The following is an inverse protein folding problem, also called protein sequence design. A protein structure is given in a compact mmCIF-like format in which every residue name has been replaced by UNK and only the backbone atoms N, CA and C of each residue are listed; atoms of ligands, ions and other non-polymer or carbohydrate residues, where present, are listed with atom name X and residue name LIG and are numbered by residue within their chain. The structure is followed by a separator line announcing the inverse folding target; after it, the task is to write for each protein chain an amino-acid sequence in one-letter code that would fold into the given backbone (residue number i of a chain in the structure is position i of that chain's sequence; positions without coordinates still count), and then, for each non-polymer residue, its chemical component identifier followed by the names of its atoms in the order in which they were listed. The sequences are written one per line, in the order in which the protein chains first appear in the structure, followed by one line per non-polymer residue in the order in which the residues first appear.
data_IF_940647650186
#
_entry.id   IF_940647650186
#
_cell.length_a   1.000
_cell.length_b   1.000
_cell.length_c   1.000
_cell.angle_alpha   90.00
_cell.angle_beta   90.00
_cell.angle_gamma   90.00
#
_symmetry.space_group_name_H-M   'P 1'
#
loop_
_entity.id
_entity.type
_entity.pdbx_description
1 polymer ?
#
# COMPACT_ATOMS: atom_id res chain seq x y z
N UNK A 1 13.35 -6.83 -27.53
CA UNK A 1 14.74 -7.04 -26.62
C UNK A 1 14.39 -6.79 -25.50
N UNK A 2 13.32 -5.37 -24.76
CA UNK A 2 13.10 -5.55 -23.23
C UNK A 2 12.90 -6.89 -22.34
N UNK A 3 11.55 -6.84 -22.79
CA UNK A 3 10.62 -8.39 -22.36
C UNK A 3 11.71 -9.17 -22.34
N UNK A 4 12.80 -9.92 -23.14
CA UNK A 4 13.62 -11.08 -23.13
C UNK A 4 14.83 -10.94 -22.10
N UNK A 5 15.32 -9.54 -22.01
CA UNK A 5 16.36 -9.34 -21.39
C UNK A 5 15.75 -9.27 -19.64
N UNK A 6 14.63 -8.96 -19.72
CA UNK A 6 13.74 -8.89 -18.61
C UNK A 6 13.44 -10.30 -17.82
N UNK A 7 13.11 -11.01 -18.59
CA UNK A 7 12.91 -12.37 -18.28
C UNK A 7 14.26 -13.06 -17.62
N UNK A 8 15.36 -12.99 -18.27
CA UNK A 8 16.61 -13.44 -18.49
C UNK A 8 17.31 -13.00 -17.08
N UNK A 9 17.15 -11.53 -16.69
CA UNK A 9 17.50 -11.37 -15.92
C UNK A 9 16.75 -11.81 -14.54
N UNK A 10 15.33 -11.34 -14.65
CA UNK A 10 14.58 -12.56 -13.35
C UNK A 10 15.48 -13.95 -13.39
N UNK A 11 15.36 -14.77 -13.85
CA UNK A 11 15.70 -15.87 -14.05
C UNK A 11 17.16 -15.96 -13.31
N UNK A 12 17.97 -15.07 -13.74
CA UNK A 12 19.72 -15.35 -13.53
C UNK A 12 20.02 -15.14 -12.07
N UNK A 13 18.77 -13.88 -11.33
CA UNK A 13 18.89 -13.50 -10.24
C UNK A 13 17.86 -14.25 -9.43
N UNK A 14 17.36 -15.93 -9.65
CA UNK A 14 16.19 -16.05 -8.99
C UNK A 14 14.87 -15.52 -8.20
N UNK A 15 14.21 -14.47 -9.19
CA UNK A 15 13.19 -14.21 -9.14
C UNK A 15 12.17 -15.00 -9.56
N UNK A 16 10.74 -14.83 -8.46
CA UNK A 16 9.88 -15.78 -8.95
C UNK A 16 8.66 -14.58 -9.43
N UNK A 17 8.72 -13.54 -9.95
CA UNK A 17 7.54 -12.68 -10.59
C UNK A 17 8.45 -11.15 -10.91
N UNK A 18 7.79 -10.92 -11.25
CA UNK A 18 7.78 -9.17 -11.90
C UNK A 18 6.67 -8.39 -11.48
N UNK A 19 7.02 -7.19 -10.90
CA UNK A 19 6.30 -6.16 -10.12
C UNK A 19 6.34 -4.84 -10.54
N UNK A 20 5.19 -4.29 -11.04
CA UNK A 20 5.31 -3.26 -12.42
C UNK A 20 4.59 -1.73 -11.38
N UNK A 21 5.26 -0.35 -11.61
CA UNK A 21 4.99 0.30 -10.75
C UNK A 21 4.97 1.07 -11.92
N UNK A 22 3.78 1.72 -12.67
CA UNK A 22 4.02 2.68 -13.21
C UNK A 22 3.93 3.91 -12.67
N UNK A 23 5.00 4.61 -12.97
CA UNK A 23 5.05 6.20 -12.50
C UNK A 23 4.38 6.98 -13.47
N UNK A 24 3.34 7.82 -13.11
CA UNK A 24 2.60 8.89 -14.11
C UNK A 24 1.69 8.58 -14.97
N UNK A 25 0.89 7.46 -14.87
CA UNK A 25 -0.19 6.88 -15.59
C UNK A 25 -0.73 7.86 -16.01
N UNK A 26 -1.07 8.95 -15.11
CA UNK A 26 -2.37 10.15 -14.55
C UNK A 26 -1.87 11.12 -15.67
N UNK A 27 -0.44 11.91 -15.86
CA UNK A 27 -0.42 13.15 -16.48
C UNK A 27 0.09 13.28 -17.33
N UNK A 28 0.05 11.85 -18.14
CA UNK A 28 0.22 12.46 -19.69
C UNK A 28 -1.48 12.12 -20.19
N UNK A 29 -1.68 13.06 -21.26
CA UNK A 29 -3.55 12.44 -21.76
C UNK A 29 -2.89 11.40 -22.88
N UNK A 30 -1.69 11.00 -23.25
CA UNK A 30 -1.70 9.91 -23.82
C UNK A 30 -0.87 8.90 -23.66
N UNK A 31 -0.95 7.85 -22.18
CA UNK A 31 -0.66 6.99 -22.39
C UNK A 31 -0.92 6.69 -23.18
N UNK A 32 -0.68 5.61 -24.28
CA UNK A 32 -1.36 4.96 -25.36
C UNK A 32 -1.32 3.61 -24.82
N UNK A 33 -2.30 3.61 -24.47
CA UNK A 33 -2.90 2.56 -23.88
C UNK A 33 -3.18 0.82 -25.20
N UNK A 34 -3.17 1.40 -26.50
CA UNK A 34 -2.50 0.36 -27.06
C UNK A 34 -1.11 0.38 -26.79
N UNK A 35 -0.25 0.44 -26.79
CA UNK A 35 1.37 0.53 -26.45
C UNK A 35 1.33 0.06 -25.16
N UNK A 36 0.78 0.39 -23.98
CA UNK A 36 0.82 -0.49 -23.02
C UNK A 36 0.12 -1.52 -22.54
N UNK A 37 -1.10 -1.82 -23.27
CA UNK A 37 -1.87 -3.04 -23.69
C UNK A 37 -0.94 -4.17 -24.57
N UNK A 38 -0.33 -3.81 -25.33
CA UNK A 38 0.80 -4.44 -26.58
C UNK A 38 1.88 -4.76 -25.37
N UNK A 39 2.40 -4.42 -24.43
CA UNK A 39 3.52 -4.75 -23.65
C UNK A 39 3.21 -5.48 -22.89
N UNK A 40 2.00 -5.18 -21.99
CA UNK A 40 1.56 -5.81 -21.03
C UNK A 40 0.65 -7.83 -21.77
N UNK A 41 0.45 -7.39 -22.82
CA UNK A 41 0.12 -8.77 -23.57
C UNK A 41 1.16 -9.37 -24.05
N UNK A 42 2.50 -8.81 -24.67
CA UNK A 42 3.79 -9.69 -24.93
C UNK A 42 4.54 -10.14 -23.43
N UNK A 43 4.36 -9.46 -22.54
CA UNK A 43 4.85 -9.71 -21.02
C UNK A 43 3.93 -11.05 -20.89
N UNK A 44 2.79 -11.21 -20.74
CA UNK A 44 2.22 -12.52 -20.34
C UNK A 44 2.74 -13.58 -21.44
N UNK A 45 2.16 -13.29 -22.60
CA UNK A 45 2.76 -14.43 -23.95
C UNK A 45 4.08 -14.90 -23.45
N UNK A 46 5.25 -13.94 -23.33
CA UNK A 46 6.51 -14.71 -23.34
C UNK A 46 7.05 -14.80 -21.97
N UNK A 47 5.75 -14.66 -20.73
CA UNK A 47 6.27 -15.50 -19.82
C UNK A 47 5.81 -16.74 -19.62
N UNK A 48 4.65 -17.13 -20.46
CA UNK A 48 4.19 -18.68 -20.80
C UNK A 48 5.43 -19.29 -21.40
N UNK A 49 5.82 -18.79 -22.38
CA UNK A 49 6.65 -19.00 -23.33
C UNK A 49 7.95 -19.39 -22.72
N UNK A 50 8.79 -18.45 -21.87
CA UNK A 50 10.00 -18.72 -20.76
C UNK A 50 9.50 -19.88 -19.89
N UNK A 51 8.65 -20.07 -19.13
CA UNK A 51 8.14 -21.57 -18.13
C UNK A 51 8.08 -22.33 -18.93
N UNK A 52 7.53 -22.68 -20.58
CA UNK A 52 7.69 -23.88 -21.03
C UNK A 52 8.98 -24.26 -21.82
N UNK A 53 9.59 -23.15 -22.38
CA UNK A 53 10.67 -23.45 -22.61
C UNK A 53 11.96 -24.14 -22.07
N UNK A 54 12.01 -23.39 -20.40
CA UNK A 54 12.88 -23.86 -19.77
C UNK A 54 12.03 -25.00 -18.63
N UNK A 55 11.28 -25.30 -18.78
CA UNK A 55 10.54 -26.57 -17.66
C UNK A 55 10.28 -25.91 -16.39
N UNK A 56 10.04 -24.66 -16.01
CA UNK A 56 10.01 -23.95 -14.56
C UNK A 56 8.68 -22.91 -14.86
N UNK A 57 8.35 -23.00 -13.35
CA UNK A 57 7.31 -22.35 -12.68
C UNK A 57 7.60 -20.91 -13.56
N UNK A 58 5.91 -20.50 -14.13
CA UNK A 58 5.88 -19.31 -14.71
C UNK A 58 6.25 -17.87 -13.72
N UNK A 59 6.89 -17.07 -13.88
CA UNK A 59 7.02 -15.90 -13.46
C UNK A 59 5.36 -15.20 -13.08
N UNK A 60 5.65 -14.83 -11.98
CA UNK A 60 4.31 -13.88 -11.45
C UNK A 60 4.17 -12.69 -11.83
N UNK A 61 3.22 -12.13 -12.26
CA UNK A 61 3.12 -10.52 -12.79
C UNK A 61 1.99 -9.95 -12.20
N UNK A 62 2.93 -8.63 -11.61
CA UNK A 62 1.95 -7.88 -10.32
C UNK A 62 2.36 -6.56 -11.06
N UNK A 63 0.93 -5.76 -10.39
CA UNK A 63 1.54 -4.55 -10.06
C UNK A 63 1.02 -3.68 -9.51
N UNK A 64 1.14 -2.03 -9.02
CA UNK A 64 0.87 -1.89 -7.80
C UNK A 64 -0.01 -0.18 -8.68
N UNK A 65 -0.78 -0.22 -7.82
CA UNK A 65 -1.80 1.16 -8.14
C UNK A 65 -2.06 1.89 -6.96
N UNK A 66 -2.33 3.31 -6.38
CA UNK A 66 -2.43 4.16 -5.55
C UNK A 66 -3.83 3.62 -5.37
N UNK A 67 -4.36 4.12 -4.46
CA UNK A 67 -6.08 3.69 -3.63
C UNK A 67 -6.47 5.42 -3.90
N UNK A 68 -5.58 6.20 -4.29
CA UNK A 68 -5.97 7.32 -4.38
C UNK A 68 -7.18 7.91 -5.50
N UNK A 69 -8.48 8.09 -4.63
CA UNK A 69 -9.93 8.11 -5.66
C UNK A 69 -9.72 9.27 -6.73
N UNK A 70 -8.87 10.08 -6.72
CA UNK A 70 -8.42 11.56 -7.48
C UNK A 70 -7.63 11.00 -8.71
N UNK A 71 -6.64 10.64 -8.12
CA UNK A 71 -5.16 10.44 -8.99
C UNK A 71 -6.26 9.27 -9.98
N UNK A 72 -6.79 8.09 -9.70
CA UNK A 72 -7.57 7.40 -10.51
C UNK A 72 -8.95 7.70 -11.76
N UNK A 73 -9.38 8.70 -11.14
CA UNK A 73 -10.46 8.90 -12.48
C UNK A 73 -10.43 9.13 -13.67
N UNK A 74 -8.74 9.13 -14.20
CA UNK A 74 -8.01 9.58 -15.28
C UNK A 74 -7.60 8.55 -15.87
N UNK A 75 -7.69 7.20 -15.39
CA UNK A 75 -6.64 6.17 -15.49
C UNK A 75 -7.29 5.17 -15.95
N UNK A 76 -6.49 3.95 -16.58
CA UNK A 76 -6.82 2.56 -17.09
C UNK A 76 -7.32 2.02 -15.98
N UNK A 77 -8.70 1.38 -15.99
CA UNK A 77 -9.13 0.73 -14.34
C UNK A 77 -8.39 -0.43 -14.20
N UNK A 78 -9.11 -0.49 -12.84
CA UNK A 78 -8.03 -2.00 -12.41
C UNK A 78 -8.64 -2.96 -13.46
N UNK A 79 -10.09 -2.90 -14.20
CA UNK A 79 -10.08 -4.08 -15.06
C UNK A 79 -9.27 -4.22 -16.06
N UNK A 80 -8.86 -3.09 -16.85
CA UNK A 80 -7.64 -3.31 -17.88
C UNK A 80 -6.81 -3.98 -17.29
N UNK A 81 -5.73 -3.76 -16.32
CA UNK A 81 -4.81 -4.33 -15.33
C UNK A 81 -5.31 -6.02 -15.17
N UNK A 82 -6.54 -6.29 -14.06
CA UNK A 82 -6.84 -7.57 -14.48
C UNK A 82 -6.76 -8.51 -15.22
N UNK A 83 -6.75 -8.04 -16.63
CA UNK A 83 -7.15 -8.77 -18.12
C UNK A 83 -5.50 -9.95 -18.01
N UNK A 84 -4.20 -8.62 -17.43
CA UNK A 84 -2.90 -9.28 -17.41
C UNK A 84 -2.17 -9.22 -16.32
N UNK A 85 -2.71 -9.24 -15.18
CA UNK A 85 -1.79 -9.24 -13.95
C UNK A 85 -2.31 -10.56 -13.08
N UNK A 86 -1.41 -11.16 -12.28
CA UNK A 86 -1.94 -12.62 -11.72
C UNK A 86 -2.36 -11.69 -10.07
N UNK A 87 -2.07 -10.29 -9.58
CA UNK A 87 -2.65 -9.20 -8.38
C UNK A 87 -1.57 -8.19 -8.91
N UNK A 88 -2.88 -7.30 -8.03
CA UNK A 88 -2.98 -5.97 -7.86
C UNK A 88 -2.93 -5.35 -6.51
N UNK A 89 -1.57 -4.58 -6.00
CA UNK A 89 -1.81 -4.12 -4.69
C UNK A 89 -2.20 -2.51 -5.26
N UNK A 90 -3.65 -2.69 -4.11
CA UNK A 90 -3.93 -1.28 -4.02
C UNK A 90 -3.23 -0.47 -2.98
N UNK A 91 -2.21 0.43 -3.57
CA UNK A 91 -1.54 0.75 -2.53
C UNK A 91 -2.32 2.17 -1.41
N UNK A 92 -3.17 1.88 -0.26
CA UNK A 92 -3.56 2.57 0.89
C UNK A 92 -2.87 3.70 1.93
N UNK A 93 -2.00 4.37 0.72
CA UNK A 93 -0.99 5.03 1.54
C UNK A 93 -0.96 6.73 0.86
N UNK A 94 -0.39 7.32 1.42
CA UNK A 94 -0.49 8.95 0.86
C UNK A 94 -1.90 9.68 0.79
N UNK A 95 -3.22 9.10 1.46
CA UNK A 95 -4.43 9.08 0.48
C UNK A 95 -5.53 10.70 0.88
N UNK A 96 -4.89 11.24 1.64
CA UNK A 96 -4.94 12.62 2.35
C UNK A 96 -3.96 12.96 2.55
N UNK A 97 -3.40 13.52 1.95
CA UNK A 97 -2.23 14.95 2.20
C UNK A 97 -2.33 15.57 2.02
N UNK A 98 -2.68 16.92 2.70
CA UNK A 98 -2.82 18.51 2.91
C UNK A 98 -1.23 19.07 2.57
N UNK A 99 -1.06 20.24 2.18
CA UNK A 99 -0.38 21.06 2.14
C UNK A 99 -0.66 21.73 3.28
N UNK A 100 -2.23 22.49 3.84
CA UNK A 100 -2.53 23.68 4.69
C UNK A 100 -2.62 22.97 5.98
N UNK A 101 -2.65 21.56 6.40
CA UNK A 101 -3.27 21.78 7.54
C UNK A 101 -2.82 19.79 7.76
N UNK A 102 -1.97 19.16 8.93
CA UNK A 102 -2.15 18.03 9.15
C UNK A 102 -2.98 17.24 9.05
N UNK A 103 -2.92 15.77 8.12
CA UNK A 103 -3.97 15.00 8.04
C UNK A 103 -3.56 13.29 8.04
N UNK A 104 -3.79 12.52 8.28
CA UNK A 104 -3.73 10.85 8.05
C UNK A 104 -2.94 10.46 6.98
N UNK A 105 -2.16 9.76 6.73
CA UNK A 105 -1.16 9.12 6.02
C UNK A 105 -2.48 7.83 5.36
N UNK A 106 -3.03 7.02 6.21
CA UNK A 106 -3.89 6.16 5.58
C UNK A 106 -5.06 6.01 6.45
N UNK A 107 -6.30 6.73 6.52
CA UNK A 107 -7.29 6.83 7.61
C UNK A 107 -8.30 5.75 6.78
N UNK A 108 -8.62 5.02 7.61
CA UNK A 108 -9.74 4.25 7.06
C UNK A 108 -11.32 4.31 6.92
N UNK A 109 -11.44 5.25 7.43
CA UNK A 109 -12.86 6.27 7.19
C UNK A 109 -12.60 7.59 7.16
N UNK A 110 -13.65 8.26 6.97
CA UNK A 110 -13.56 9.39 7.25
C UNK A 110 -14.14 10.29 5.91
N UNK A 111 -14.59 11.65 5.86
CA UNK A 111 -14.83 12.43 4.89
C UNK A 111 -14.37 12.92 3.58
N UNK A 112 -13.02 12.60 3.79
CA UNK A 112 -12.03 12.45 2.88
C UNK A 112 -11.49 11.23 2.15
N UNK A 113 -10.56 10.81 1.13
CA UNK A 113 -10.09 9.95 0.69
C UNK A 113 -9.46 8.57 1.92
N UNK A 114 -10.49 7.76 1.88
CA UNK A 114 -9.87 6.69 2.85
C UNK A 114 -9.91 5.41 2.10
N UNK A 115 -8.95 4.33 3.26
CA UNK A 115 -9.45 3.21 2.89
C UNK A 115 -10.56 2.38 2.27
N UNK A 116 -11.82 2.71 3.24
CA UNK A 116 -12.91 2.49 2.67
C UNK A 116 -13.69 2.73 1.47
N UNK A 117 -13.81 4.20 1.35
CA UNK A 117 -14.29 4.79 -0.08
C UNK A 117 -12.98 4.51 -1.49
N UNK A 118 -12.50 4.07 -1.03
CA UNK A 118 -11.20 3.88 -2.17
C UNK A 118 -11.84 1.79 -2.76
N UNK A 119 -12.01 1.47 -1.10
CA UNK A 119 -12.31 -0.11 -1.54
C UNK A 119 -13.59 0.10 -2.58
N UNK A 120 -14.87 0.93 -1.43
CA UNK A 120 -15.92 1.23 -2.52
C UNK A 120 -16.25 1.81 -3.83
N UNK A 121 -15.15 2.32 -3.87
CA UNK A 121 -15.06 2.60 -5.67
C UNK A 121 -14.48 1.53 -6.60
N UNK A 122 -13.34 0.80 -5.92
CA UNK A 122 -12.71 -0.15 -6.79
C UNK A 122 -13.29 -1.69 -6.77
N UNK A 123 -14.27 -1.67 -5.69
CA UNK A 123 -14.88 -3.10 -5.59
C UNK A 123 -16.42 -3.09 -6.20
N UNK A 124 -16.84 -2.01 -6.15
CA UNK A 124 -18.00 -1.30 -7.42
C UNK A 124 -18.19 -2.64 -8.71
N UNK A 125 -16.78 -3.25 -9.24
CA UNK A 125 -16.55 -3.69 -10.01
C UNK A 125 -16.13 -5.05 -10.27
N UNK A 126 -17.14 -6.10 -10.65
CA UNK A 126 -17.75 -7.34 -9.65
C UNK A 126 -16.35 -8.50 -10.05
N UNK A 127 -15.26 -7.86 -10.59
CA UNK A 127 -14.07 -9.42 -10.81
C UNK A 127 -13.12 -9.83 -10.18
N UNK A 128 -12.44 -8.43 -9.90
CA UNK A 128 -11.42 -8.40 -8.86
C UNK A 128 -10.58 -8.24 -7.96
N UNK A 129 -11.65 -8.84 -6.84
CA UNK A 129 -11.41 -8.93 -5.25
C UNK A 129 -10.20 -10.01 -5.17
N UNK A 130 -10.39 -11.11 -5.71
CA UNK A 130 -9.62 -12.51 -5.55
C UNK A 130 -8.11 -12.23 -6.05
N UNK A 131 -7.84 -10.90 -6.48
CA UNK A 131 -6.58 -10.89 -7.14
C UNK A 131 -6.19 -9.17 -6.41
N UNK A 132 -7.02 -8.77 -5.66
CA UNK A 132 -6.39 -7.51 -5.12
C UNK A 132 -6.26 -7.31 -4.17
N UNK A 133 -4.73 -7.15 -3.17
CA UNK A 133 -4.20 -7.02 -2.03
C UNK A 133 -4.32 -5.71 -2.09
N UNK A 134 -4.50 -5.24 -0.50
CA UNK A 134 -4.30 -3.99 -0.01
C UNK A 134 -3.18 -3.88 0.52
N UNK A 135 -2.81 -2.27 0.03
CA UNK A 135 -1.31 -2.26 0.88
C UNK A 135 -1.48 -1.28 1.66
N UNK A 136 -0.71 -1.24 3.03
CA UNK A 136 -1.11 -1.04 4.45
C UNK A 136 0.39 0.20 4.84
N UNK A 137 0.58 0.89 4.86
CA UNK A 137 1.67 1.58 5.05
C UNK A 137 2.47 1.07 6.99
N UNK A 138 3.73 1.13 6.66
CA UNK A 138 4.69 0.78 8.30
C UNK A 138 5.09 2.16 8.23
N UNK A 139 4.70 2.95 8.27
CA UNK A 139 5.18 4.32 8.21
C UNK A 139 4.29 5.31 8.10
N UNK A 140 4.64 6.63 9.38
CA UNK A 140 3.64 7.80 9.57
C UNK A 140 3.83 9.11 8.46
N UNK A 141 3.25 9.87 8.66
CA UNK A 141 3.61 11.40 8.10
C UNK A 141 3.46 12.33 9.32
N UNK A 142 4.52 13.15 9.50
CA UNK A 142 5.18 13.95 10.56
C UNK A 142 4.81 15.72 9.84
N UNK A 143 3.74 16.61 10.54
CA UNK A 143 3.91 17.57 10.31
C UNK A 143 4.43 18.68 11.17
N UNK A 144 5.40 19.28 10.68
CA UNK A 144 5.70 20.52 11.34
C UNK A 144 5.13 21.31 11.55
N UNK A 145 4.72 21.88 13.20
CA UNK A 145 3.45 22.97 13.44
C UNK A 145 4.14 23.94 13.52
N UNK A 146 5.56 24.01 13.53
CA UNK A 146 6.06 25.75 13.49
C UNK A 146 6.99 26.22 12.09
N UNK A 147 6.74 25.46 10.89
CA UNK A 147 7.39 25.56 9.96
C UNK A 147 5.94 26.90 9.11
N UNK A 148 6.25 27.95 8.88
CA UNK A 148 5.20 28.84 8.53
C UNK A 148 5.05 28.72 6.83
N UNK A 149 6.04 28.27 6.26
CA UNK A 149 5.90 27.54 5.25
C UNK A 149 5.19 26.47 4.62
N UNK A 150 4.03 26.10 4.83
CA UNK A 150 3.06 25.21 4.40
C UNK A 150 2.74 25.41 2.79
N UNK A 151 3.50 26.18 2.04
CA UNK A 151 3.53 27.09 1.17
C UNK A 151 4.37 26.56 -0.45
N UNK A 152 5.23 25.41 -0.10
CA UNK A 152 5.95 24.83 -1.28
C UNK A 152 5.97 23.18 -1.43
N UNK A 153 6.20 22.69 -0.29
CA UNK A 153 6.59 21.41 0.21
C UNK A 153 4.95 21.18 1.46
N UNK A 154 4.64 20.21 1.12
CA UNK A 154 3.48 19.45 2.22
C UNK A 154 3.69 19.42 3.50
N UNK A 155 5.12 20.15 3.80
CA UNK A 155 5.41 19.71 5.20
C UNK A 155 5.85 18.42 6.35
N UNK A 156 5.39 17.49 5.66
CA UNK A 156 4.96 16.28 6.12
C UNK A 156 6.68 15.45 5.38
N UNK A 157 6.92 15.08 6.69
CA UNK A 157 7.76 14.17 6.71
C UNK A 157 7.90 12.35 6.90
N UNK A 158 7.93 11.83 5.69
CA UNK A 158 7.81 10.65 6.00
C UNK A 158 8.74 9.82 7.16
N UNK A 159 7.58 9.33 8.60
CA UNK A 159 8.28 8.69 9.57
C UNK A 159 8.39 6.81 9.76
N UNK A 160 8.75 6.31 9.51
CA UNK A 160 9.07 4.74 9.64
C UNK A 160 8.56 4.15 10.81
N UNK A 161 7.52 3.16 11.24
CA UNK A 161 7.28 2.73 12.17
C UNK A 161 8.10 2.48 13.46
N UNK A 162 9.53 2.14 13.04
CA UNK A 162 10.25 1.94 14.43
C UNK A 162 10.38 2.99 14.57
N UNK A 163 10.64 4.48 14.25
CA UNK A 163 11.18 6.07 14.78
C UNK A 163 9.73 6.00 15.03
N UNK A 164 8.38 5.85 15.07
CA UNK A 164 7.35 5.90 15.64
C UNK A 164 7.22 5.53 17.10
N UNK A 165 7.86 4.17 17.07
CA UNK A 165 8.19 3.67 18.11
C UNK A 165 9.22 4.24 19.40
N UNK A 166 10.31 4.79 18.61
CA UNK A 166 11.11 5.81 19.23
C UNK A 166 10.41 6.74 19.90
N UNK A 167 9.89 7.45 19.13
CA UNK A 167 8.73 9.10 19.64
C UNK A 167 7.88 8.32 20.82
N UNK A 168 7.37 7.52 20.44
CA UNK A 168 6.23 6.59 21.80
C UNK A 168 6.91 6.74 23.15
N UNK A 169 8.37 6.13 23.37
CA UNK A 169 8.75 5.75 24.42
C UNK A 169 10.05 6.22 24.72
N UNK A 170 10.37 7.81 24.31
CA UNK A 170 11.42 8.74 24.49
C UNK A 170 10.72 10.41 24.24
N UNK A 171 9.90 10.41 24.15
CA UNK A 171 9.11 11.96 24.32
C UNK A 171 8.00 12.51 24.89
N UNK A 172 7.97 13.41 25.60
CA UNK A 172 6.52 13.68 26.26
C UNK A 172 5.55 14.30 24.93
N UNK A 173 5.12 13.60 24.67
CA UNK A 173 3.94 13.48 23.58
C UNK A 173 2.45 12.68 24.39
N UNK A 174 1.65 13.40 23.66
CA UNK A 174 0.02 13.18 23.44
C UNK A 174 -0.49 11.99 22.65
N UNK A 175 -0.35 11.04 23.24
CA UNK A 175 -1.13 9.95 21.84
C UNK A 175 -2.71 10.20 22.32
N UNK A 176 -3.29 9.91 20.82
CA UNK A 176 -4.51 10.02 20.65
C UNK A 176 -4.87 9.06 19.59
N UNK A 177 -6.11 9.02 19.23
CA UNK A 177 -6.62 7.58 18.60
C UNK A 177 -8.01 8.54 17.58
N UNK A 178 -7.65 9.09 16.55
CA UNK A 178 -8.74 9.25 15.60
C UNK A 178 -10.35 8.41 15.60
N UNK A 179 -11.17 8.78 16.29
CA UNK A 179 -12.24 7.64 16.07
C UNK A 179 -13.03 7.59 14.66
N UNK A 180 -13.04 9.18 14.19
CA UNK A 180 -13.53 9.38 12.96
C UNK A 180 -12.99 8.82 11.79
N UNK A 181 -11.64 8.73 11.63
CA UNK A 181 -10.78 8.24 10.84
C UNK A 181 -9.92 6.48 11.30
N UNK A 182 -10.42 6.34 12.15
CA UNK A 182 -10.07 5.21 12.92
C UNK A 182 -8.22 4.69 12.85
N UNK A 183 -7.33 5.78 13.21
CA UNK A 183 -6.19 5.90 12.92
C UNK A 183 -5.25 6.38 13.97
N UNK A 184 -3.97 6.25 14.81
CA UNK A 184 -3.48 6.89 16.01
C UNK A 184 -2.90 8.16 15.29
N UNK A 185 -2.40 9.31 16.05
CA UNK A 185 -2.11 10.44 16.07
C UNK A 185 -0.96 10.38 17.07
N UNK A 186 -0.19 11.56 17.04
CA UNK A 186 0.65 11.76 17.84
C UNK A 186 0.96 13.55 17.90
N UNK A 187 0.41 14.42 18.78
CA UNK A 187 0.42 15.68 18.86
C UNK A 187 1.21 16.38 20.10
N UNK A 188 1.83 17.08 19.56
CA UNK A 188 2.97 17.90 19.98
C UNK A 188 3.15 19.63 20.38
N UNK A 189 3.26 20.66 20.33
CA UNK A 189 2.87 22.21 20.48
C UNK A 189 3.65 22.55 19.16
N UNK A 190 4.53 21.86 18.58
CA UNK A 190 5.47 22.04 17.25
C UNK A 190 5.09 21.10 16.06
N UNK A 191 4.12 19.65 16.54
CA UNK A 191 4.52 18.71 15.32
C UNK A 191 3.15 18.11 15.36
N UNK A 192 2.97 17.54 14.55
CA UNK A 192 1.37 16.56 14.41
C UNK A 192 2.24 15.02 13.71
N UNK A 193 1.97 14.16 14.23
CA UNK A 193 2.29 13.00 13.61
C UNK A 193 1.87 11.64 13.42
N UNK A 194 0.65 11.56 12.15
CA UNK A 194 -0.23 10.21 12.19
C UNK A 194 0.59 9.06 11.25
N UNK A 195 0.44 8.10 12.14
CA UNK A 195 0.21 6.48 12.11
C UNK A 195 -0.20 5.47 12.21
N UNK A 196 0.34 4.09 11.92
CA UNK A 196 -0.05 2.93 12.34
C UNK A 196 -0.43 2.64 13.65
N UNK A 197 -0.89 1.91 14.08
CA UNK A 197 -0.60 1.16 15.61
C UNK A 197 -1.12 -0.49 15.53
N UNK A 198 -1.41 -0.80 16.47
CA UNK A 198 -2.20 -2.85 16.56
C UNK A 198 -3.46 -2.33 15.28
N UNK A 199 -4.04 -1.62 16.61
CA UNK A 199 -5.53 -1.22 16.35
C UNK A 199 -5.77 -0.73 14.93
N UNK A 200 -5.48 -0.17 14.23
CA UNK A 200 -5.74 0.69 12.91
C UNK A 200 -5.59 -0.71 12.03
N UNK A 201 -4.22 -1.43 12.11
CA UNK A 201 -3.97 -2.37 11.34
C UNK A 201 -5.17 -3.01 11.52
N UNK A 202 -4.99 -3.99 12.69
CA UNK A 202 -5.84 -4.81 12.99
C UNK A 202 -7.47 -4.50 12.05
N UNK A 203 -7.94 -3.45 12.82
CA UNK A 203 -8.98 -2.86 11.05
C UNK A 203 -8.94 -2.60 9.83
N UNK A 204 -8.04 -2.60 9.48
CA UNK A 204 -8.00 -2.35 7.74
C UNK A 204 -7.78 -3.71 7.65
N UNK A 205 -7.37 -5.15 8.65
CA UNK A 205 -7.08 -6.40 8.20
C UNK A 205 -8.34 -6.73 7.97
N UNK A 206 -9.36 -6.08 9.05
CA UNK A 206 -10.77 -6.87 8.89
C UNK A 206 -11.25 -6.24 7.77
N UNK A 207 -11.26 -5.30 7.44
CA UNK A 207 -11.83 -4.37 6.15
C UNK A 207 -11.59 -5.08 5.07
N UNK A 208 -10.14 -5.43 4.92
CA UNK A 208 -9.75 -6.43 3.60
C UNK A 208 -10.32 -7.92 3.85
N UNK A 209 -10.49 -8.44 4.41
CA UNK A 209 -11.49 -9.76 5.02
C UNK A 209 -12.78 -9.73 4.83
N UNK A 210 -13.71 -8.45 5.26
CA UNK A 210 -14.70 -8.39 5.09
C UNK A 210 -15.19 -8.18 3.54
N UNK A 211 -14.14 -7.72 2.34
CA UNK A 211 -14.28 -7.23 1.28
C UNK A 211 -13.67 -8.42 0.93
N UNK A 212 -13.80 -9.70 1.06
CA UNK A 212 -13.18 -10.48 0.18
C UNK A 212 -11.83 -10.48 -0.26
N UNK A 213 -10.88 -9.67 -0.28
CA UNK A 213 -9.68 -9.15 -1.00
C UNK A 213 -8.47 -10.56 -1.01
N UNK A 214 -7.77 -10.70 -1.78
CA UNK A 214 -6.94 -11.46 -2.19
C UNK A 214 -5.87 -11.91 -0.99
N UNK A 215 -5.28 -10.82 -0.27
CA UNK A 215 -4.43 -10.56 1.07
C UNK A 215 -4.24 -8.89 1.16
N UNK A 216 -3.04 -9.32 1.82
CA UNK A 216 -2.28 -7.93 2.41
C UNK A 216 -0.92 -7.60 1.83
N UNK A 217 -0.07 -6.32 1.40
CA UNK A 217 0.48 -5.99 1.22
C UNK A 217 1.16 -4.88 1.74
N UNK A 218 2.94 -4.88 2.44
CA UNK A 218 3.18 -3.51 3.19
C UNK A 218 3.82 -2.95 2.90
N UNK A 219 4.04 -1.63 3.29
CA UNK A 219 5.50 -0.86 2.34
C UNK A 219 5.74 0.55 3.93
N UNK A 220 6.83 0.15 4.10
CA UNK A 220 7.68 -1.13 3.59
C UNK A 220 8.01 -2.16 5.07
N UNK A 221 8.67 -3.57 4.32
CA UNK A 221 9.29 -3.99 5.81
C UNK A 221 10.10 -3.37 6.31
N UNK A 222 11.04 -3.03 5.62
CA UNK A 222 12.37 -2.25 6.24
C UNK A 222 11.87 -0.68 7.53
N UNK A 223 10.31 -0.55 7.05
CA UNK A 223 9.98 0.63 7.97
C UNK A 223 9.86 0.04 9.75
N UNK A 224 9.38 -1.02 9.56
CA UNK A 224 9.14 -1.81 10.94
C UNK A 224 10.24 -1.95 12.09
N UNK A 225 10.29 -2.39 12.82
CA UNK A 225 11.30 -2.68 14.13
C UNK A 225 11.86 -3.85 14.03
N UNK A 226 12.72 -4.23 12.75
CA UNK A 226 13.36 -5.20 12.50
C UNK A 226 14.39 -5.77 13.85
N UNK A 227 14.57 -4.92 14.51
CA UNK A 227 15.24 -5.62 15.75
C UNK A 227 14.76 -5.62 17.21
N UNK A 228 13.52 -5.39 17.16
CA UNK A 228 12.71 -4.96 18.31
C UNK A 228 13.21 -4.20 19.40
N UNK A 229 13.75 -3.31 18.92
CA UNK A 229 14.57 -3.02 20.37
C UNK A 229 13.39 -1.03 20.37
N UNK A 230 13.38 -0.79 19.10
CA UNK A 230 12.50 0.01 19.57
C UNK A 230 10.91 0.37 19.86
N UNK A 231 10.11 -0.40 19.62
CA UNK A 231 8.95 -0.40 20.45
C UNK A 231 8.85 -1.49 21.67
N UNK A 232 9.61 -2.29 21.74
CA UNK A 232 10.01 -2.95 22.97
C UNK A 232 8.75 -4.37 22.91
N UNK A 233 8.90 -4.66 21.65
CA UNK A 233 8.03 -5.48 20.99
C UNK A 233 8.45 -6.57 20.23
N UNK A 234 9.13 -7.20 20.54
CA UNK A 234 10.20 -8.41 19.74
C UNK A 234 10.35 -7.76 18.21
N UNK A 235 10.81 -8.87 17.53
CA UNK A 235 10.91 -8.11 15.60
C UNK A 235 9.77 -7.87 15.40
N UNK A 236 9.81 -7.37 14.11
CA UNK A 236 8.56 -6.79 13.58
C UNK A 236 7.37 -6.83 14.17
N UNK A 237 7.56 -5.56 14.88
CA UNK A 237 6.07 -6.07 15.42
C UNK A 237 4.46 -5.68 14.71
N UNK A 238 4.59 -4.86 13.73
CA UNK A 238 3.93 -4.37 13.02
C UNK A 238 3.21 -5.56 11.77
N UNK A 239 4.46 -6.12 11.31
CA UNK A 239 4.57 -7.18 10.33
C UNK A 239 3.51 -8.52 11.44
N UNK A 240 4.07 -8.63 12.70
CA UNK A 240 3.67 -9.62 13.43
C UNK A 240 1.59 -9.41 13.51
N UNK A 241 1.42 -8.30 14.05
CA UNK A 241 0.27 -7.33 14.34
C UNK A 241 -0.83 -7.73 12.76
N UNK A 242 -0.23 -7.35 11.83
CA UNK A 242 -0.88 -7.79 10.55
C UNK A 242 -1.00 -9.53 9.95
N UNK A 243 -0.38 -9.77 10.86
CA UNK A 243 -0.15 -11.95 10.68
C UNK A 243 -1.30 -12.11 11.58
N UNK A 244 -1.12 -11.87 12.77
CA UNK A 244 -1.90 -12.73 13.48
C UNK A 244 -3.18 -11.94 13.21
N UNK A 245 -3.57 -10.72 12.91
CA UNK A 245 -4.94 -10.20 12.57
C UNK A 245 -5.28 -10.67 11.14
N UNK A 246 -4.63 -11.42 10.57
CA UNK A 246 -5.57 -12.56 9.46
C UNK A 246 -5.40 -13.63 9.77
N UNK A 247 -4.63 -14.22 10.70
CA UNK A 247 -5.10 -15.55 11.34
C UNK A 247 -6.20 -15.87 12.06
N UNK A 248 -6.24 -14.51 13.05
CA UNK A 248 -7.78 -14.92 14.10
C UNK A 248 -9.20 -14.98 13.29
N UNK A 249 -9.38 -14.06 11.89
CA UNK A 249 -10.19 -13.53 11.66
C UNK A 249 -10.81 -14.76 10.37
N UNK A 250 -9.58 -15.42 10.10
CA UNK A 250 -9.75 -17.13 9.30
C UNK A 250 -10.63 -18.06 10.51
N UNK A 251 -10.26 -17.79 11.55
CA UNK A 251 -11.10 -18.72 12.75
C UNK A 251 -12.52 -18.38 12.59
N UNK A 252 -12.99 -17.28 12.61
CA UNK A 252 -13.98 -16.90 12.41
C UNK A 252 -14.87 -16.86 11.39
N UNK A 253 -14.21 -16.98 9.95
CA UNK A 253 -14.92 -17.12 8.77
C UNK A 253 -15.11 -18.61 8.42
N UNK A 254 -15.07 -19.58 8.98
CA UNK A 254 -15.14 -21.22 9.24
C UNK A 254 -15.82 -21.71 10.10
N UNK A 255 -16.26 -21.07 11.13
CA UNK A 255 -16.92 -21.41 11.91
C UNK A 255 -18.96 -21.24 11.65
#
# INVERSE_FOLDING_TARGET
TFIKTLLDFARNNNFDGLSLKFLNLYDTIDVDRVSLASLLTNLRKWIATDATNRSLPRLTLSHILTAQQNMLKESASINFFHRYMDYTILAAMDMALSVDYPTHNAPLTGSRNSVVSSLRHWLSNNDTRRKLYLGIPFYGILYNLTDSQLNNDTGATIISARKVCYFRQNTSVTFSFDTTEQVPFMNHSQFWLGYENRLSLELKVSLLIQSKLAGVAVFYVNDDDVSGYFCKEGVFPFMRYVYMACLNMNYYATG
#
